data_IF_275770007556
#
_entry.id   IF_275770007556
#
_cell.length_a   1.000
_cell.length_b   1.000
_cell.length_c   1.000
_cell.angle_alpha   90.00
_cell.angle_beta   90.00
_cell.angle_gamma   90.00
#
_symmetry.space_group_name_H-M   'P 1'
#
loop_
_entity.id
_entity.type
_entity.pdbx_description
1 polymer ?
#
# COMPACT_ATOMS: atom_id res chain seq x y z
N UNK A 1 -28.46 47.27 -17.54
CA UNK A 1 -29.79 47.19 -17.28
C UNK A 1 -31.06 46.36 -17.49
N UNK A 2 -30.90 46.10 -18.99
CA UNK A 2 -31.89 45.65 -19.58
C UNK A 2 -32.12 44.14 -19.75
N UNK A 3 -30.79 43.24 -19.41
CA UNK A 3 -30.67 41.77 -19.85
C UNK A 3 -31.28 41.08 -18.77
N UNK A 4 -31.12 42.17 -17.40
CA UNK A 4 -31.80 41.31 -16.19
C UNK A 4 -33.08 41.08 -16.33
N UNK A 5 -33.76 42.71 -16.84
CA UNK A 5 -35.18 42.87 -16.69
C UNK A 5 -35.98 41.38 -17.66
N UNK A 6 -35.34 41.24 -18.98
CA UNK A 6 -35.18 40.35 -19.86
C UNK A 6 -35.40 38.64 -19.08
N UNK A 7 -34.48 39.04 -18.68
CA UNK A 7 -34.08 37.26 -17.95
C UNK A 7 -35.35 36.93 -17.24
N UNK A 8 -35.68 38.14 -15.79
CA UNK A 8 -36.91 38.31 -15.43
C UNK A 8 -38.32 37.96 -15.91
N UNK A 9 -38.34 38.33 -16.74
CA UNK A 9 -39.68 38.54 -17.76
C UNK A 9 -39.93 36.75 -19.02
N UNK A 10 -38.50 36.22 -19.09
CA UNK A 10 -38.76 34.89 -19.38
C UNK A 10 -38.91 34.04 -18.38
N UNK A 11 -38.10 34.22 -17.28
CA UNK A 11 -38.17 33.06 -15.67
C UNK A 11 -39.83 33.19 -15.62
N UNK A 12 -40.77 34.20 -15.51
CA UNK A 12 -41.99 34.21 -15.24
C UNK A 12 -43.01 34.22 -16.25
N UNK A 13 -43.05 33.83 -17.64
CA UNK A 13 -43.28 33.29 -18.88
C UNK A 13 -43.03 31.55 -18.65
N UNK A 14 -42.02 31.64 -18.21
CA UNK A 14 -41.65 29.84 -17.85
C UNK A 14 -42.43 29.07 -16.67
N UNK A 15 -42.88 30.32 -15.67
CA UNK A 15 -43.76 29.85 -14.55
C UNK A 15 -45.29 29.25 -15.44
N UNK A 16 -45.68 30.43 -15.78
CA UNK A 16 -46.83 30.65 -15.76
C UNK A 16 -47.55 29.27 -17.34
N UNK A 17 -46.45 29.15 -18.14
CA UNK A 17 -46.58 27.36 -19.14
C UNK A 17 -46.85 26.76 -18.00
N UNK A 18 -45.62 27.00 -16.95
CA UNK A 18 -45.86 25.12 -16.18
C UNK A 18 -47.24 25.20 -15.23
N UNK A 19 -47.65 26.18 -14.63
CA UNK A 19 -48.81 26.12 -14.08
C UNK A 19 -50.05 26.13 -14.97
N UNK A 20 -50.27 26.49 -16.32
CA UNK A 20 -51.26 26.33 -17.24
C UNK A 20 -51.01 24.88 -17.71
N UNK A 21 -49.62 24.12 -17.70
CA UNK A 21 -49.76 22.78 -17.81
C UNK A 21 -50.74 21.95 -17.08
N UNK A 22 -50.15 22.28 -15.72
CA UNK A 22 -50.32 21.32 -14.60
C UNK A 22 -52.33 21.10 -14.81
N UNK A 23 -52.75 22.60 -14.16
CA UNK A 23 -53.86 23.35 -14.56
C UNK A 23 -54.99 22.51 -15.74
N UNK A 24 -54.45 22.69 -16.71
CA UNK A 24 -54.72 21.30 -17.71
C UNK A 24 -55.21 19.96 -17.78
N UNK A 25 -53.90 19.41 -16.64
CA UNK A 25 -54.30 18.34 -16.33
C UNK A 25 -55.25 17.76 -15.59
N UNK A 26 -55.33 18.59 -14.36
CA UNK A 26 -56.00 18.52 -13.47
C UNK A 26 -57.59 18.79 -13.93
N UNK A 27 -57.95 19.81 -14.97
CA UNK A 27 -59.26 19.62 -15.90
C UNK A 27 -59.59 18.38 -16.99
N UNK A 28 -58.55 17.85 -17.09
CA UNK A 28 -58.57 16.33 -17.97
C UNK A 28 -59.31 14.83 -16.84
N UNK A 29 -59.64 15.29 -15.49
CA UNK A 29 -59.85 14.64 -14.99
C UNK A 29 -61.13 14.65 -14.30
N UNK A 30 -62.10 14.21 -15.16
CA UNK A 30 -63.62 14.52 -14.73
C UNK A 30 -64.05 13.40 -14.04
N UNK A 31 -64.93 14.13 -13.21
CA UNK A 31 -65.66 12.79 -12.20
C UNK A 31 -66.02 11.47 -12.34
N UNK A 32 -65.43 10.68 -11.74
CA UNK A 32 -66.38 9.14 -12.02
C UNK A 32 -67.61 8.88 -11.42
N UNK A 33 -68.37 8.33 -12.72
CA UNK A 33 -69.60 7.70 -12.72
C UNK A 33 -69.72 6.70 -11.78
N UNK A 34 -70.73 6.08 -10.95
CA UNK A 34 -70.34 5.23 -10.19
C UNK A 34 -70.72 3.74 -10.81
N UNK A 35 -70.14 3.24 -10.57
CA UNK A 35 -69.90 1.72 -11.20
C UNK A 35 -71.06 0.28 -11.07
N UNK A 36 -70.69 -0.46 -12.36
CA UNK A 36 -71.67 -1.21 -12.61
C UNK A 36 -70.55 -2.83 -12.38
N UNK A 37 -71.04 -3.94 -11.83
CA UNK A 37 -70.38 -4.85 -11.52
C UNK A 37 -69.61 -5.87 -12.18
N UNK A 38 -68.40 -6.67 -11.80
CA UNK A 38 -67.30 -6.86 -12.46
C UNK A 38 -67.39 -8.11 -13.36
N UNK A 39 -66.52 -8.23 -14.32
CA UNK A 39 -66.43 -9.27 -14.82
C UNK A 39 -64.91 -9.83 -15.23
N UNK A 40 -64.77 -10.51 -15.09
CA UNK A 40 -62.69 -11.23 -14.60
C UNK A 40 -61.89 -11.24 -16.07
N UNK A 41 -61.26 -10.33 -16.21
CA UNK A 41 -60.13 -10.10 -17.22
C UNK A 41 -58.82 -9.54 -16.48
N UNK A 42 -57.52 -10.93 -16.69
CA UNK A 42 -56.73 -11.03 -16.40
C UNK A 42 -55.94 -9.15 -16.25
N UNK A 43 -55.58 -8.77 -15.36
CA UNK A 43 -54.68 -7.92 -14.87
C UNK A 43 -53.10 -8.07 -14.80
N UNK A 44 -52.63 -8.02 -15.84
CA UNK A 44 -50.70 -7.58 -15.69
C UNK A 44 -50.63 -6.85 -15.07
N UNK A 45 -49.58 -7.59 -13.78
CA UNK A 45 -49.34 -6.45 -12.75
C UNK A 45 -48.80 -4.93 -13.16
N UNK A 46 -49.33 -3.83 -11.82
CA UNK A 46 -49.03 -2.50 -12.75
C UNK A 46 -47.79 -2.09 -12.35
N UNK A 47 -46.77 -1.64 -13.39
CA UNK A 47 -45.51 -1.26 -12.95
C UNK A 47 -44.82 -0.48 -11.92
N UNK A 48 -43.93 -0.60 -11.52
CA UNK A 48 -43.34 -0.34 -10.20
C UNK A 48 -44.07 1.16 -10.10
N UNK A 49 -44.10 2.11 -9.02
CA UNK A 49 -44.15 3.30 -8.89
C UNK A 49 -43.12 3.86 -8.72
N UNK A 50 -42.57 4.65 -9.78
CA UNK A 50 -41.00 5.17 -9.67
C UNK A 50 -40.89 6.44 -8.84
N UNK A 51 -40.13 6.54 -8.03
CA UNK A 51 -40.17 7.08 -6.63
C UNK A 51 -38.77 8.44 -7.20
N UNK A 52 -39.41 9.10 -7.72
CA UNK A 52 -38.41 10.07 -7.56
C UNK A 52 -37.90 10.70 -7.22
N UNK A 53 -37.59 11.05 -5.81
CA UNK A 53 -36.77 11.70 -4.69
C UNK A 53 -35.36 10.76 -5.19
N UNK A 54 -35.30 8.87 -4.86
CA UNK A 54 -34.42 8.24 -4.66
C UNK A 54 -33.90 8.37 -6.31
N UNK A 55 -33.93 8.47 -7.16
CA UNK A 55 -33.21 8.99 -8.49
C UNK A 55 -32.76 10.10 -8.82
N UNK A 56 -33.10 11.09 -7.82
CA UNK A 56 -32.47 12.26 -8.05
C UNK A 56 -30.97 12.85 -7.50
N UNK A 57 -31.22 11.75 -6.02
CA UNK A 57 -30.25 11.56 -5.30
C UNK A 57 -29.19 10.67 -5.70
N UNK A 58 -29.39 9.69 -6.04
CA UNK A 58 -28.97 8.87 -6.94
C UNK A 58 -27.94 9.26 -7.95
N UNK A 59 -28.50 10.27 -9.07
CA UNK A 59 -27.98 10.56 -10.02
C UNK A 59 -26.71 11.43 -9.27
N UNK A 60 -27.11 12.75 -8.30
CA UNK A 60 -26.55 13.83 -7.95
C UNK A 60 -24.87 13.46 -7.30
N UNK A 61 -25.49 11.85 -6.51
CA UNK A 61 -24.12 10.89 -5.97
C UNK A 61 -22.86 10.39 -7.14
N UNK A 62 -23.44 9.61 -8.09
CA UNK A 62 -22.94 9.61 -9.45
C UNK A 62 -22.11 10.92 -9.74
N UNK A 63 -23.01 11.68 -10.02
CA UNK A 63 -22.03 13.09 -10.54
C UNK A 63 -21.15 13.68 -9.41
N UNK A 64 -21.21 13.49 -8.60
CA UNK A 64 -20.47 13.68 -7.03
C UNK A 64 -19.06 13.03 -7.60
N UNK A 65 -18.95 11.72 -7.99
CA UNK A 65 -18.05 10.53 -7.81
C UNK A 65 -17.58 10.94 -9.21
N UNK A 66 -18.16 10.87 -10.26
CA UNK A 66 -17.34 11.69 -11.59
C UNK A 66 -16.57 12.78 -11.61
N UNK A 67 -16.76 13.65 -11.30
CA UNK A 67 -16.38 14.69 -10.75
C UNK A 67 -15.21 15.24 -9.90
N UNK A 68 -15.24 14.37 -8.37
CA UNK A 68 -14.18 14.10 -8.07
C UNK A 68 -12.81 14.11 -8.79
N UNK A 69 -11.86 14.72 -8.14
CA UNK A 69 -10.29 14.54 -8.17
C UNK A 69 -9.91 13.02 -8.74
N UNK A 70 -8.96 12.95 -10.01
CA UNK A 70 -8.40 11.79 -10.50
C UNK A 70 -8.01 10.94 -9.43
N UNK A 71 -7.03 11.18 -8.27
CA UNK A 71 -6.86 10.44 -7.48
C UNK A 71 -7.96 9.78 -6.52
N UNK A 72 -9.18 10.66 -6.27
CA UNK A 72 -10.04 10.27 -5.51
C UNK A 72 -10.92 9.08 -6.39
N UNK A 73 -11.40 8.98 -7.33
CA UNK A 73 -11.79 7.98 -8.11
C UNK A 73 -10.54 6.74 -8.40
N UNK A 74 -9.10 6.98 -8.32
CA UNK A 74 -8.59 6.09 -8.59
C UNK A 74 -8.42 5.18 -7.41
N UNK A 75 -8.56 6.04 -5.78
CA UNK A 75 -8.64 5.18 -4.47
C UNK A 75 -9.68 4.31 -4.36
N UNK A 76 -11.24 5.14 -4.65
CA UNK A 76 -12.55 4.47 -4.94
C UNK A 76 -12.35 2.94 -5.40
N UNK A 77 -11.64 3.04 -6.50
CA UNK A 77 -11.72 1.80 -7.54
C UNK A 77 -11.07 0.84 -7.14
N UNK A 78 -9.52 1.07 -6.84
CA UNK A 78 -8.69 0.10 -5.43
C UNK A 78 -8.96 -0.39 -4.39
N UNK A 79 -10.11 0.56 -3.30
CA UNK A 79 -10.37 -0.60 -2.11
C UNK A 79 -11.76 -1.04 -2.95
N UNK A 80 -12.09 -0.87 -3.72
CA UNK A 80 -13.12 -1.90 -4.20
C UNK A 80 -12.65 -3.25 -4.45
N UNK A 81 -11.48 -3.04 -5.41
CA UNK A 81 -10.49 -4.50 -5.58
C UNK A 81 -10.23 -4.78 -4.16
N UNK A 82 -9.49 -4.28 -3.32
CA UNK A 82 -9.15 -4.67 -1.98
C UNK A 82 -10.18 -5.48 -1.55
N UNK A 83 -11.30 -4.70 -1.41
CA UNK A 83 -12.20 -5.99 -0.34
C UNK A 83 -12.99 -6.95 -1.39
N UNK A 84 -13.44 -7.12 -2.21
CA UNK A 84 -13.54 -7.86 -3.41
C UNK A 84 -12.66 -8.95 -3.47
N UNK A 85 -11.49 -8.62 -3.88
CA UNK A 85 -10.19 -9.52 -4.22
C UNK A 85 -10.36 -10.19 -6.06
N UNK A 86 -11.12 -9.62 -6.75
CA UNK A 86 -11.43 -9.94 -7.75
C UNK A 86 -11.51 -9.26 -8.91
N UNK A 87 -11.07 -9.86 -10.43
CA UNK A 87 -10.95 -8.93 -11.49
C UNK A 87 -12.00 -8.15 -11.97
N UNK A 88 -12.10 -6.81 -12.30
CA UNK A 88 -13.82 -6.40 -12.84
C UNK A 88 -13.41 -5.59 -14.20
N UNK A 89 -13.91 -5.70 -15.06
CA UNK A 89 -14.06 -4.73 -16.20
C UNK A 89 -14.00 -2.90 -16.06
N UNK A 90 -13.80 -2.33 -16.72
CA UNK A 90 -13.71 -0.78 -16.46
C UNK A 90 -15.32 -0.56 -16.67
N UNK A 91 -16.61 -1.62 -17.45
CA UNK A 91 -18.39 -1.42 -16.55
C UNK A 91 -18.38 -1.96 -15.60
N UNK A 92 -18.30 -2.66 -15.15
CA UNK A 92 -18.61 -3.46 -13.59
C UNK A 92 -17.57 -2.51 -12.59
N UNK A 93 -16.70 -1.78 -12.93
CA UNK A 93 -16.61 -0.79 -11.64
C UNK A 93 -17.66 0.67 -11.88
N UNK A 94 -17.78 0.70 -13.37
CA UNK A 94 -18.89 1.80 -13.44
C UNK A 94 -19.97 1.30 -13.22
N UNK A 95 -20.49 0.22 -12.64
CA UNK A 95 -21.66 -0.05 -12.49
C UNK A 95 -21.54 -0.23 -10.88
N UNK A 96 -20.31 -0.78 -10.42
CA UNK A 96 -20.11 -0.91 -8.58
C UNK A 96 -19.55 0.36 -7.83
N UNK A 97 -19.09 1.22 -8.60
CA UNK A 97 -18.40 2.46 -7.81
C UNK A 97 -18.49 3.75 -8.61
N UNK A 98 -19.30 3.64 -9.57
CA UNK A 98 -19.90 4.72 -10.41
C UNK A 98 -18.78 5.51 -10.93
N UNK A 99 -17.77 5.11 -11.10
CA UNK A 99 -16.03 5.64 -11.51
C UNK A 99 -16.12 5.59 -13.14
N UNK A 100 -15.91 6.30 -14.19
CA UNK A 100 -16.45 6.02 -15.40
C UNK A 100 -14.61 5.85 -15.68
N UNK A 101 -13.91 4.58 -15.55
CA UNK A 101 -12.58 4.62 -16.54
C UNK A 101 -12.73 4.92 -17.83
N UNK A 102 -13.45 4.38 -18.68
CA UNK A 102 -13.73 4.41 -20.43
C UNK A 102 -13.58 5.67 -20.71
N UNK A 103 -14.55 6.97 -20.11
CA UNK A 103 -14.52 8.22 -20.05
C UNK A 103 -13.28 8.94 -19.97
N UNK A 104 -12.70 8.29 -19.11
CA UNK A 104 -11.64 9.24 -18.05
C UNK A 104 -10.36 8.74 -18.36
N UNK A 105 -9.68 9.17 -19.61
CA UNK A 105 -8.42 8.47 -19.70
C UNK A 105 -7.02 8.46 -18.61
N UNK A 106 -7.15 9.57 -17.82
CA UNK A 106 -6.12 9.98 -16.93
C UNK A 106 -6.17 8.96 -15.97
N UNK A 107 -7.39 8.91 -15.47
CA UNK A 107 -7.85 7.68 -14.36
C UNK A 107 -7.50 6.00 -15.32
N UNK A 108 -7.87 6.04 -15.77
CA UNK A 108 -7.23 4.56 -16.97
C UNK A 108 -5.39 4.39 -16.57
N UNK A 109 -4.73 5.63 -17.43
CA UNK A 109 -3.49 5.67 -17.69
C UNK A 109 -2.53 5.45 -16.26
N UNK A 110 -3.73 5.78 -14.93
CA UNK A 110 -3.30 6.09 -13.46
C UNK A 110 -3.18 4.76 -13.19
N UNK A 111 -4.38 4.12 -12.80
CA UNK A 111 -4.66 2.60 -12.76
C UNK A 111 -3.64 1.95 -13.07
N UNK A 112 -3.41 1.80 -14.44
CA UNK A 112 -2.39 0.77 -15.38
C UNK A 112 -1.12 0.96 -14.84
N UNK A 113 -0.74 2.27 -14.58
CA UNK A 113 0.86 2.48 -14.20
C UNK A 113 0.60 2.29 -12.47
N UNK A 114 -0.44 2.33 -11.49
CA UNK A 114 -0.55 2.15 -10.43
C UNK A 114 0.18 0.53 -9.60
N UNK A 115 1.13 1.15 -8.90
CA UNK A 115 1.53 -0.61 -8.03
C UNK A 115 0.62 -1.64 -7.45
N UNK A 116 -0.43 -1.02 -7.19
CA UNK A 116 -1.25 -1.54 -6.43
C UNK A 116 -2.43 -2.38 -7.62
N UNK A 117 -2.27 -2.14 -9.07
CA UNK A 117 -3.44 -2.47 -9.85
C UNK A 117 -2.45 -3.07 -10.32
N UNK A 118 -2.98 -4.45 -10.95
CA UNK A 118 -2.64 -4.95 -12.18
C UNK A 118 -4.00 -5.18 -13.74
N UNK A 119 -3.63 -4.87 -14.82
CA UNK A 119 -4.03 -4.38 -15.97
C UNK A 119 -4.17 -5.60 -16.68
N UNK A 120 -4.64 -6.50 -16.85
CA UNK A 120 -4.07 -7.84 -18.09
C UNK A 120 -4.52 -7.43 -19.45
N UNK A 121 -5.26 -6.29 -20.06
CA UNK A 121 -5.74 -6.13 -20.83
C UNK A 121 -7.13 -5.74 -21.41
N UNK A 122 -8.54 -6.14 -20.08
CA UNK A 122 -9.62 -6.27 -20.36
C UNK A 122 -10.29 -5.74 -19.04
N UNK A 123 -9.49 -6.73 -17.54
CA UNK A 123 -9.73 -6.57 -15.97
C UNK A 123 -8.67 -5.70 -15.62
N UNK A 124 -8.92 -5.07 -14.16
CA UNK A 124 -8.25 -4.87 -13.25
C UNK A 124 -8.69 -5.38 -12.19
N UNK A 125 -7.39 -6.44 -11.24
CA UNK A 125 -7.66 -6.68 -10.50
C UNK A 125 -6.25 -5.56 -8.90
N UNK A 126 -6.78 -6.30 -8.27
CA UNK A 126 -5.65 -5.57 -7.15
C UNK A 126 -4.87 -6.21 -6.70
N UNK A 127 -3.14 -5.72 -6.69
CA UNK A 127 -1.87 -6.34 -7.06
C UNK A 127 -1.30 -6.16 -5.38
N UNK A 128 -1.08 -7.07 -4.38
CA UNK A 128 -0.31 -6.74 -3.55
C UNK A 128 0.92 -7.04 -3.10
N UNK A 129 2.34 -6.32 -2.76
CA UNK A 129 3.47 -5.99 -2.53
C UNK A 129 3.86 -7.66 -2.99
N UNK A 130 3.62 -8.28 -2.41
CA UNK A 130 3.60 -9.27 -2.30
C UNK A 130 2.81 -10.45 -2.69
N UNK A 131 3.10 -11.44 -3.71
CA UNK A 131 1.03 -12.09 -4.05
C UNK A 131 1.90 -13.47 -3.38
N UNK A 132 1.11 -13.39 -2.24
CA UNK A 132 1.13 -14.52 -1.41
C UNK A 132 -0.30 -15.05 -1.27
N UNK A 133 -0.95 -16.18 -1.05
CA UNK A 133 -1.83 -16.91 -0.92
C UNK A 133 -2.40 -17.25 0.26
N UNK A 134 -1.27 -17.97 0.51
CA UNK A 134 -1.55 -19.05 1.91
C UNK A 134 -0.19 -18.46 2.73
N UNK A 135 -0.53 -19.45 4.21
CA UNK A 135 0.20 -19.71 5.18
C UNK A 135 1.64 -19.94 4.64
N UNK A 136 1.87 -21.06 3.92
CA UNK A 136 3.16 -21.70 3.87
C UNK A 136 3.98 -20.73 2.72
N UNK A 137 2.94 -20.37 2.08
CA UNK A 137 3.85 -18.86 0.95
C UNK A 137 4.22 -17.97 1.86
N UNK A 138 3.78 -17.46 2.76
CA UNK A 138 4.47 -16.39 3.48
C UNK A 138 5.02 -16.46 4.66
N UNK A 139 5.31 -18.12 4.81
CA UNK A 139 6.66 -18.73 5.85
C UNK A 139 7.85 -18.57 5.21
N UNK A 140 7.62 -19.13 3.67
CA UNK A 140 8.37 -19.68 2.32
C UNK A 140 8.97 -17.97 2.30
N UNK A 141 7.88 -17.13 2.21
CA UNK A 141 8.89 -15.97 1.87
C UNK A 141 9.60 -15.11 3.32
N UNK A 142 8.79 -15.22 4.03
CA UNK A 142 9.54 -14.69 5.62
C UNK A 142 11.43 -14.93 5.53
N UNK A 143 11.24 -16.70 5.30
CA UNK A 143 12.32 -16.97 5.81
C UNK A 143 13.27 -16.72 4.63
N UNK A 144 13.22 -16.38 3.49
CA UNK A 144 13.65 -16.04 2.58
C UNK A 144 14.17 -14.08 2.36
N UNK A 145 13.76 -13.90 3.78
CA UNK A 145 14.76 -12.18 3.89
C UNK A 145 14.92 -12.16 5.29
N UNK A 146 15.76 -12.59 5.65
CA UNK A 146 16.49 -12.48 6.48
C UNK A 146 16.72 -10.97 7.52
N UNK A 147 16.63 -9.83 6.82
CA UNK A 147 16.10 -8.50 7.27
C UNK A 147 14.51 -8.20 8.26
N UNK A 148 14.10 -9.40 7.88
CA UNK A 148 12.43 -9.09 8.24
C UNK A 148 12.19 -8.35 7.12
N UNK A 149 10.86 -8.20 7.35
CA UNK A 149 9.68 -7.87 6.48
C UNK A 149 8.48 -7.27 7.48
N UNK A 150 8.28 -6.16 7.00
CA UNK A 150 6.98 -5.02 7.42
C UNK A 150 6.01 -5.26 7.30
N UNK A 151 4.91 -5.46 8.21
CA UNK A 151 3.56 -6.28 8.45
C UNK A 151 2.52 -5.84 7.58
N UNK A 152 2.75 -4.32 7.30
CA UNK A 152 2.34 -3.26 6.23
C UNK A 152 2.38 -4.11 5.26
N UNK A 153 3.58 -4.40 4.85
CA UNK A 153 3.60 -4.84 3.43
C UNK A 153 2.76 -6.38 3.18
N UNK A 154 2.57 -6.74 4.32
CA UNK A 154 2.30 -8.01 4.36
C UNK A 154 0.54 -8.05 4.36
N UNK A 155 0.23 -7.06 5.17
CA UNK A 155 -1.32 -6.91 5.62
C UNK A 155 -2.41 -6.83 4.61
N UNK A 156 -2.22 -6.79 3.50
CA UNK A 156 -2.91 -6.93 1.76
C UNK A 156 -3.02 -7.76 0.89
N UNK A 157 -2.21 -8.81 1.33
CA UNK A 157 -1.42 -9.61 0.70
C UNK A 157 -2.97 -10.96 0.41
N UNK A 158 -3.77 -11.19 1.47
CA UNK A 158 -4.73 -12.40 1.40
C UNK A 158 -5.52 -11.54 2.81
N UNK A 159 -6.83 -12.21 2.82
CA UNK A 159 -7.71 -11.97 4.42
C UNK A 159 -7.17 -12.63 5.48
N UNK A 160 -6.45 -13.39 5.64
CA UNK A 160 -6.57 -14.18 6.67
C UNK A 160 -5.32 -13.62 7.21
N UNK A 161 -4.01 -12.96 6.77
CA UNK A 161 -2.75 -12.66 6.88
C UNK A 161 -2.21 -12.51 8.44
N UNK A 162 -3.07 -11.84 9.08
CA UNK A 162 -2.93 -11.09 10.22
C UNK A 162 -3.35 -11.96 11.10
N UNK A 163 -4.27 -13.44 11.05
CA UNK A 163 -4.07 -14.39 11.89
C UNK A 163 -3.13 -15.51 11.69
N UNK A 164 -2.77 -15.69 10.63
CA UNK A 164 -1.76 -16.30 10.23
C UNK A 164 -0.58 -16.05 10.57
N UNK A 165 0.10 -14.91 10.71
CA UNK A 165 1.22 -14.39 11.30
C UNK A 165 0.80 -14.16 12.73
N UNK A 166 0.04 -14.18 13.43
CA UNK A 166 -0.02 -14.83 14.90
C UNK A 166 -0.10 -16.04 15.13
N UNK A 167 -0.65 -17.21 14.41
CA UNK A 167 -0.37 -18.21 14.37
C UNK A 167 1.07 -18.68 14.05
N UNK A 168 1.52 -18.22 13.06
CA UNK A 168 2.71 -18.27 12.70
C UNK A 168 4.27 -17.90 13.96
N UNK A 169 3.37 -17.06 14.71
CA UNK A 169 4.65 -16.68 16.31
C UNK A 169 3.81 -17.17 17.05
N UNK A 170 2.91 -17.26 17.39
CA UNK A 170 2.38 -19.03 18.39
C UNK A 170 3.23 -19.87 18.14
N UNK A 171 2.99 -20.33 17.47
CA UNK A 171 4.25 -21.69 16.56
C UNK A 171 5.45 -21.61 16.73
N UNK A 172 6.07 -20.46 17.30
CA UNK A 172 7.66 -20.15 17.17
C UNK A 172 8.00 -19.75 15.85
N UNK A 173 7.76 -19.88 15.03
CA UNK A 173 8.05 -20.33 13.30
C UNK A 173 8.77 -18.67 12.91
N UNK A 174 7.98 -17.50 13.41
CA UNK A 174 8.76 -16.55 13.09
C UNK A 174 8.62 -15.52 14.70
N UNK A 175 9.52 -14.44 14.09
CA UNK A 175 9.26 -13.43 15.41
C UNK A 175 8.49 -11.99 15.06
N UNK A 176 7.81 -11.67 15.78
CA UNK A 176 6.83 -10.08 15.24
C UNK A 176 7.94 -9.17 16.38
N UNK A 177 8.46 -8.33 16.11
CA UNK A 177 8.65 -7.44 16.93
C UNK A 177 8.17 -5.63 16.09
N UNK A 178 7.45 -5.04 17.10
CA UNK A 178 7.26 -3.98 17.06
C UNK A 178 8.65 -3.09 17.27
N UNK A 179 8.83 -2.18 16.02
CA UNK A 179 9.99 -0.88 16.18
C UNK A 179 9.20 0.30 17.05
N UNK A 180 10.09 0.06 18.51
CA UNK A 180 9.45 1.29 18.99
C UNK A 180 9.15 2.88 18.26
N UNK A 181 10.07 3.29 17.25
CA UNK A 181 10.05 4.62 16.95
C UNK A 181 8.71 4.53 16.02
N UNK A 182 8.55 3.70 15.02
CA UNK A 182 7.19 3.63 13.98
C UNK A 182 5.86 2.92 14.21
N UNK A 183 5.98 2.24 15.63
CA UNK A 183 5.30 1.55 15.57
C UNK A 183 5.01 0.11 14.94
N UNK A 184 5.85 0.14 13.96
CA UNK A 184 5.13 -0.62 12.55
C UNK A 184 5.41 -2.01 13.39
N UNK A 185 5.21 -3.64 12.91
CA UNK A 185 5.76 -4.73 13.27
C UNK A 185 6.38 -5.24 12.19
N UNK A 186 7.47 -5.68 12.70
CA UNK A 186 8.10 -6.54 11.26
C UNK A 186 7.71 -7.79 11.76
N UNK A 187 8.05 -8.51 10.51
CA UNK A 187 8.43 -10.35 10.56
C UNK A 187 9.35 -10.31 10.41
N UNK A 188 10.25 -11.38 11.23
CA UNK A 188 11.83 -11.87 11.16
C UNK A 188 11.42 -13.66 11.07
N UNK A 189 12.02 -14.00 10.60
CA UNK A 189 12.31 -15.85 10.57
C UNK A 189 12.63 -15.85 11.66
N UNK A 190 12.11 -17.33 12.22
CA UNK A 190 12.76 -17.76 13.59
C UNK A 190 13.39 -19.21 13.28
N UNK A 191 14.44 -19.78 13.43
CA UNK A 191 15.32 -20.87 12.96
C UNK A 191 14.48 -21.96 13.93
N UNK A 192 13.88 -23.00 13.72
CA UNK A 192 13.39 -24.16 14.08
C UNK A 192 15.23 -24.68 15.38
N UNK A 193 15.80 -24.55 14.37
CA UNK A 193 17.07 -25.41 15.13
C UNK A 193 17.41 -24.66 16.54
N UNK A 194 16.99 -23.61 17.25
CA UNK A 194 17.63 -23.09 18.04
C UNK A 194 16.35 -22.47 19.45
N UNK A 195 15.73 -23.88 19.28
CA UNK A 195 14.99 -23.38 20.85
C UNK A 195 15.67 -23.54 22.41
N UNK A 196 16.42 -22.78 22.53
CA UNK A 196 16.89 -22.53 23.88
C UNK A 196 15.99 -21.98 24.80
N UNK A 197 15.25 -22.80 25.36
CA UNK A 197 14.35 -22.04 26.78
C UNK A 197 15.44 -21.98 28.29
N UNK A 198 15.23 -20.45 28.60
CA UNK A 198 16.17 -20.24 29.43
C UNK A 198 15.36 -19.76 30.56
N UNK A 199 15.36 -19.96 32.00
CA UNK A 199 14.19 -19.84 33.13
C UNK A 199 14.85 -17.92 33.63
N UNK A 200 13.91 -17.06 33.66
CA UNK A 200 13.72 -15.69 34.03
C UNK A 200 14.95 -15.82 35.32
N UNK A 201 15.04 -16.27 36.53
CA UNK A 201 16.48 -16.37 37.21
C UNK A 201 17.75 -16.53 36.40
N UNK A 202 17.64 -17.43 35.43
CA UNK A 202 19.01 -17.40 35.10
C UNK A 202 19.36 -16.11 33.97
N UNK A 203 18.13 -15.38 33.35
CA UNK A 203 18.02 -14.24 32.52
C UNK A 203 18.64 -13.16 33.62
N UNK A 204 17.72 -13.09 34.78
CA UNK A 204 18.24 -12.07 35.99
C UNK A 204 19.63 -12.14 36.02
N UNK A 205 20.09 -13.48 36.51
CA UNK A 205 21.33 -13.72 37.07
C UNK A 205 22.55 -13.21 36.01
N UNK A 206 22.05 -13.48 34.70
CA UNK A 206 22.85 -13.06 33.46
C UNK A 206 23.16 -11.59 33.03
N UNK A 207 21.96 -10.93 33.52
CA UNK A 207 21.19 -9.30 33.13
C UNK A 207 22.51 -8.49 34.62
N UNK A 208 22.68 -9.31 35.67
CA UNK A 208 23.22 -8.81 37.01
C UNK A 208 24.78 -8.61 37.36
N UNK A 209 25.08 -9.93 36.29
CA UNK A 209 26.86 -10.00 36.30
C UNK A 209 27.63 -8.81 35.20
N UNK A 210 28.06 -8.07 36.17
CA UNK A 210 28.30 -6.26 35.32
C UNK A 210 30.09 -7.12 34.87
N UNK A 211 29.92 -6.43 33.64
CA UNK A 211 30.87 -6.80 32.93
C UNK A 211 32.38 -5.59 33.47
N UNK A 212 33.12 -5.95 33.58
CA UNK A 212 34.04 -4.93 33.29
C UNK A 212 34.39 -4.08 31.41
N UNK A 213 34.48 -2.47 32.14
CA UNK A 213 34.17 -1.66 31.01
C UNK A 213 35.36 -1.90 30.38
N UNK A 214 36.82 -2.35 30.77
CA UNK A 214 38.02 -2.33 30.06
C UNK A 214 38.14 -3.75 29.17
N UNK A 215 38.68 -3.51 28.22
CA UNK A 215 38.88 -4.94 27.64
C UNK A 215 40.39 -5.89 28.21
N UNK A 216 40.97 -4.44 28.77
CA UNK A 216 42.43 -5.36 29.85
C UNK A 216 42.17 -6.02 30.74
N UNK A 217 40.99 -5.48 31.99
CA UNK A 217 40.81 -6.25 32.72
C UNK A 217 40.18 -7.21 32.85
N UNK A 218 38.97 -7.10 31.70
CA UNK A 218 38.13 -8.53 31.21
C UNK A 218 39.35 -9.73 30.62
N UNK A 219 40.49 -9.39 30.10
CA UNK A 219 41.73 -10.23 29.52
C UNK A 219 42.59 -10.85 30.93
N UNK A 220 42.92 -10.07 31.63
CA UNK A 220 43.70 -10.07 33.29
C UNK A 220 42.56 -11.56 33.59
N UNK A 221 40.93 -11.49 33.76
CA UNK A 221 40.04 -12.16 34.60
C UNK A 221 40.03 -13.36 33.88
N UNK A 222 40.20 -13.53 32.66
CA UNK A 222 39.75 -14.50 31.78
C UNK A 222 41.69 -15.23 31.90
N UNK A 223 42.13 -14.76 32.29
CA UNK A 223 43.91 -15.50 32.37
C UNK A 223 44.06 -15.91 33.72
N UNK A 224 43.34 -15.07 35.00
CA UNK A 224 43.56 -15.22 35.98
C UNK A 224 42.79 -16.77 36.04
N UNK A 225 41.43 -16.81 35.64
CA UNK A 225 40.56 -18.17 35.51
C UNK A 225 40.85 -19.25 34.31
N UNK A 226 42.15 -18.97 33.88
CA UNK A 226 42.76 -20.13 32.77
C UNK A 226 42.37 -20.03 31.73
N UNK A 227 41.45 -19.07 31.23
CA UNK A 227 40.47 -19.15 29.94
C UNK A 227 41.65 -18.07 29.26
N UNK A 228 41.91 -18.49 27.78
CA UNK A 228 42.71 -17.59 26.72
C UNK A 228 41.80 -16.73 26.09
N UNK A 229 42.20 -15.92 26.59
CA UNK A 229 41.72 -14.35 26.28
C UNK A 229 41.72 -14.68 24.43
N UNK A 230 40.20 -14.04 23.43
CA UNK A 230 40.23 -14.26 22.45
C UNK A 230 40.89 -12.94 21.48
N UNK A 231 41.17 -12.05 22.20
CA UNK A 231 41.72 -10.87 21.79
C UNK A 231 43.15 -10.40 22.91
N UNK A 232 44.31 -9.77 22.41
CA UNK A 232 45.17 -9.24 23.27
C UNK A 232 45.56 -7.92 22.99
N UNK A 233 44.92 -7.56 23.71
CA UNK A 233 44.51 -5.52 23.98
C UNK A 233 45.77 -4.95 24.61
N UNK A 234 46.46 -6.21 25.68
CA UNK A 234 47.74 -5.37 25.78
C UNK A 234 48.66 -5.59 24.83
N UNK A 235 48.85 -6.27 24.07
CA UNK A 235 49.87 -6.01 22.87
C UNK A 235 49.61 -4.60 21.65
N UNK A 236 48.26 -4.67 21.44
CA UNK A 236 47.70 -3.84 20.86
C UNK A 236 47.71 -2.62 21.62
N UNK A 237 47.72 -2.03 22.38
CA UNK A 237 47.73 -0.71 23.06
C UNK A 237 49.16 -0.70 23.39
N UNK A 238 50.30 -1.38 23.72
CA UNK A 238 51.48 -1.49 24.20
C UNK A 238 51.78 -0.83 22.30
N UNK A 239 51.62 -1.86 21.05
CA UNK A 239 51.97 -1.37 19.87
C UNK A 239 51.86 0.48 19.79
N UNK A 240 50.72 0.08 20.19
CA UNK A 240 49.89 1.95 19.51
C UNK A 240 50.72 2.89 19.88
N UNK A 241 51.52 2.78 21.50
CA UNK A 241 52.15 3.56 21.99
C UNK A 241 53.41 3.70 21.66
N UNK A 242 54.04 2.43 20.79
CA UNK A 242 55.41 1.98 20.68
C UNK A 242 55.35 2.77 19.52
N UNK A 243 54.81 2.62 18.61
CA UNK A 243 54.59 2.85 17.19
C UNK A 243 53.40 4.39 16.52
N UNK A 244 52.93 4.90 17.51
CA UNK A 244 51.64 5.44 17.15
C UNK A 244 50.95 4.89 16.53
N UNK A 245 49.73 5.85 16.19
CA UNK A 245 48.77 5.84 15.44
C UNK A 245 49.20 5.61 14.14
N UNK A 246 49.59 4.42 13.56
CA UNK A 246 50.05 4.25 11.87
C UNK A 246 48.83 4.76 11.16
N UNK A 247 48.94 5.73 10.59
CA UNK A 247 47.33 5.64 9.49
C UNK A 247 47.51 4.29 9.00
N UNK A 248 46.40 3.61 8.94
CA UNK A 248 45.57 2.83 8.29
C UNK A 248 46.09 3.02 6.59
N UNK A 249 47.24 2.42 6.03
CA UNK A 249 47.62 2.54 4.81
C UNK A 249 45.85 2.44 3.91
N UNK A 250 45.64 3.05 3.36
CA UNK A 250 44.85 3.57 2.67
C UNK A 250 45.17 3.00 1.06
N UNK A 251 44.64 1.73 1.15
CA UNK A 251 45.10 0.67 -0.24
C UNK A 251 44.60 1.54 -1.35
N UNK A 252 46.43 1.88 -1.93
CA UNK A 252 46.75 2.86 -3.27
C UNK A 252 45.67 2.32 -4.04
N UNK A 253 44.62 2.85 -3.97
CA UNK A 253 43.96 3.05 -5.38
C UNK A 253 45.09 2.43 -6.94
N UNK A 254 45.32 0.84 -7.28
CA UNK A 254 46.15 1.34 -8.05
C UNK A 254 45.83 1.89 -9.10
N UNK A 255 46.94 3.29 -9.54
CA UNK A 255 46.36 3.75 -10.76
C UNK A 255 46.12 2.65 -11.73
N UNK A 256 45.17 2.91 -12.59
CA UNK A 256 44.33 2.35 -13.82
C UNK A 256 45.32 2.55 -15.02
N UNK A 257 47.04 2.18 -15.04
CA UNK A 257 47.34 2.32 -16.30
C UNK A 257 46.69 1.68 -17.23
N UNK A 258 46.59 2.72 -17.99
CA UNK A 258 45.48 2.86 -19.77
C UNK A 258 46.44 1.84 -20.58
N UNK A 259 46.41 0.08 -20.55
CA UNK A 259 46.70 -0.65 -21.05
C UNK A 259 46.62 -0.42 -22.79
N UNK A 260 47.24 -0.69 -23.29
CA UNK A 260 47.91 -0.63 -24.75
C UNK A 260 46.32 -0.97 -25.72
N UNK A 261 45.77 -1.08 -24.91
CA UNK A 261 44.23 -1.65 -25.85
C UNK A 261 42.80 -1.25 -25.35
N UNK A 262 42.96 0.17 -24.83
CA UNK A 262 42.02 1.24 -24.55
C UNK A 262 42.24 2.14 -25.95
N UNK A 263 41.34 2.10 -26.36
CA UNK A 263 40.91 3.16 -27.73
C UNK A 263 41.07 4.40 -27.11
N UNK A 264 42.19 5.40 -27.34
CA UNK A 264 42.44 6.77 -26.54
C UNK A 264 41.74 7.20 -28.00
N UNK A 265 40.48 7.89 -27.49
CA UNK A 265 39.72 8.66 -28.85
C UNK A 265 39.89 9.88 -29.19
N UNK A 266 41.04 10.76 -28.48
CA UNK A 266 41.75 12.34 -28.76
C UNK A 266 43.16 12.02 -28.78
N UNK A 267 43.52 11.33 -29.99
CA UNK A 267 44.79 11.17 -30.11
C UNK A 267 45.59 12.77 -31.10
N UNK A 268 44.79 13.45 -31.14
CA UNK A 268 45.05 14.77 -31.95
C UNK A 268 44.93 15.74 -31.39
N UNK A 269 45.12 15.99 -30.00
CA UNK A 269 45.23 17.29 -28.60
C UNK A 269 46.25 16.75 -27.95
N UNK A 270 47.87 17.27 -28.22
CA UNK A 270 48.93 16.54 -27.04
C UNK A 270 49.12 17.53 -26.13
N UNK A 271 48.35 18.56 -26.01
CA UNK A 271 48.67 19.79 -25.27
C UNK A 271 48.19 19.57 -23.66
N UNK A 272 47.05 18.43 -24.06
CA UNK A 272 46.13 18.29 -22.48
C UNK A 272 47.06 17.15 -21.67
N UNK A 273 48.14 16.97 -21.94
CA UNK A 273 49.08 15.59 -21.62
C UNK A 273 50.20 16.65 -21.09
N UNK A 274 50.61 17.60 -20.82
CA UNK A 274 51.88 17.88 -20.55
C UNK A 274 52.06 18.53 -19.20
N UNK A 275 52.57 17.67 -18.37
CA UNK A 275 52.63 18.22 -16.91
C UNK A 275 53.55 19.09 -16.66
#
# INVERSE_FOLDING_TARGET
>A
MASLQESLQRFKKQQEKCQNTLSSIASRAGPSRPAAPPRPANAKPPAPAVKFSNDTERLQHINSIRKAPVGAQIKRVIDLLLETRQAFTPEQINEACYVDINGNKAVFDSLRNNLKVHYDGNRFSYKSKHALKNKDQLLILIRKFPEGIAVIDLKDAYPTVMEDLQALKGAGQIWLLSNFDSQEDIAFPNDPRVPIKVDDDLKQLFRGIELPRDMLDIEKDLQKNGMKPATNTAKRRAMAQVHGIAPKNKTKKKKHEISKRTKLTNAHLPELFKL
#
